data_IF_938922986442
#
_entry.id   IF_938922986442
#
_cell.length_a   1.000
_cell.length_b   1.000
_cell.length_c   1.000
_cell.angle_alpha   90.00
_cell.angle_beta   90.00
_cell.angle_gamma   90.00
#
_symmetry.space_group_name_H-M   'P 1'
#
loop_
_entity.id
_entity.type
_entity.pdbx_description
1 polymer ?
#
# COMPACT_ATOMS: atom_id res chain seq x y z
N UNK A 1 9.29 52.53 16.61
CA UNK A 1 8.84 52.19 15.06
C UNK A 1 8.53 50.49 14.98
N UNK A 2 7.14 50.66 15.51
CA UNK A 2 6.94 49.08 15.43
C UNK A 2 6.54 48.42 13.87
N UNK A 3 7.09 46.99 13.60
CA UNK A 3 6.52 46.86 12.67
C UNK A 3 6.17 45.15 12.45
N UNK A 4 5.23 44.53 13.41
CA UNK A 4 4.78 42.86 13.36
C UNK A 4 5.13 42.11 11.90
N UNK A 5 5.83 41.64 11.76
CA UNK A 5 5.84 40.73 10.71
C UNK A 5 4.98 39.32 10.98
N UNK A 6 3.65 39.70 10.42
CA UNK A 6 2.40 38.78 10.36
C UNK A 6 3.05 37.03 9.78
N UNK A 7 3.27 36.08 10.52
CA UNK A 7 3.08 34.43 10.25
C UNK A 7 2.23 34.11 9.78
N UNK A 8 2.73 34.16 8.68
CA UNK A 8 1.37 33.53 7.41
C UNK A 8 1.58 31.63 7.87
N UNK A 9 0.78 31.36 8.63
CA UNK A 9 0.93 29.65 8.51
C UNK A 9 -0.36 29.58 7.44
N UNK A 10 0.20 28.83 5.85
CA UNK A 10 -0.37 28.18 5.23
C UNK A 10 -0.33 26.84 5.25
N UNK A 11 -1.29 25.82 5.76
CA UNK A 11 -1.47 24.68 6.33
C UNK A 11 -0.66 23.54 5.42
N UNK A 12 0.56 23.03 5.65
CA UNK A 12 1.10 21.89 5.27
C UNK A 12 0.69 20.84 4.70
N UNK A 13 0.18 20.83 3.37
CA UNK A 13 -0.74 19.63 2.79
C UNK A 13 0.45 18.31 3.38
N UNK A 14 -0.27 17.33 3.98
CA UNK A 14 0.39 16.63 4.76
C UNK A 14 0.57 15.35 3.38
N UNK A 15 1.52 15.47 2.74
CA UNK A 15 1.89 14.64 1.71
C UNK A 15 1.53 13.39 2.02
N UNK A 16 0.02 12.44 1.31
CA UNK A 16 -0.26 11.45 0.95
C UNK A 16 0.58 10.58 0.94
N UNK A 17 1.64 9.73 2.10
CA UNK A 17 2.87 8.88 1.91
C UNK A 17 2.20 8.06 0.59
N UNK A 18 3.17 8.01 -0.32
CA UNK A 18 3.43 7.22 -1.33
C UNK A 18 3.53 5.94 -1.04
N UNK A 19 2.42 4.84 -1.31
CA UNK A 19 1.90 3.52 -1.00
C UNK A 19 3.16 3.21 -1.20
N UNK A 20 3.99 2.44 -0.12
CA UNK A 20 5.25 1.31 -0.59
C UNK A 20 4.83 0.06 -1.60
N UNK A 21 4.68 0.36 -2.47
CA UNK A 21 4.23 -1.05 -3.37
C UNK A 21 5.02 -1.04 -4.75
N UNK A 22 6.07 -2.11 -4.70
CA UNK A 22 6.93 -2.10 -5.93
C UNK A 22 6.25 -3.17 -6.66
N UNK A 23 6.30 -2.50 -8.12
CA UNK A 23 6.25 -3.57 -9.23
C UNK A 23 6.38 -4.77 -9.22
N UNK A 24 6.19 -5.72 -9.12
CA UNK A 24 7.08 -7.21 -9.70
C UNK A 24 6.66 -8.13 -10.75
N UNK A 25 7.51 -8.59 -11.40
CA UNK A 25 6.52 -9.14 -12.59
C UNK A 25 6.97 -11.07 -11.92
N UNK A 26 5.98 -11.52 -11.70
CA UNK A 26 5.95 -13.18 -11.40
C UNK A 26 4.68 -14.41 -12.03
N UNK A 27 4.97 -14.86 -12.11
CA UNK A 27 4.44 -16.34 -12.52
C UNK A 27 3.25 -16.43 -11.33
N UNK A 28 2.39 -16.52 -11.85
CA UNK A 28 0.88 -16.94 -11.07
C UNK A 28 0.26 -18.35 -11.80
N UNK A 29 -0.35 -19.02 -11.03
CA UNK A 29 -1.23 -19.98 -11.76
C UNK A 29 -2.49 -19.70 -11.94
N UNK A 30 -3.00 -19.97 -12.91
CA UNK A 30 -4.41 -19.34 -13.41
C UNK A 30 -5.63 -19.73 -12.92
N UNK A 31 -5.58 -21.11 -12.33
CA UNK A 31 -6.64 -21.15 -11.52
C UNK A 31 -6.32 -19.71 -10.10
N UNK A 32 -5.31 -20.08 -9.64
CA UNK A 32 -5.05 -19.03 -8.13
C UNK A 32 -6.08 -17.18 -9.00
N UNK A 33 -5.32 -16.95 -9.68
CA UNK A 33 -5.85 -16.01 -10.92
C UNK A 33 -7.55 -15.95 -11.00
N UNK A 34 -7.89 -16.41 -11.18
CA UNK A 34 -9.27 -16.93 -11.71
C UNK A 34 -10.29 -16.89 -10.43
N UNK A 35 -9.69 -17.35 -9.28
CA UNK A 35 -10.55 -17.55 -7.60
C UNK A 35 -9.93 -16.30 -7.16
N UNK A 36 -9.09 -15.37 -7.54
CA UNK A 36 -9.43 -13.72 -6.65
C UNK A 36 -9.73 -12.67 -7.92
N UNK A 37 -9.70 -13.01 -9.00
CA UNK A 37 -10.58 -12.21 -9.74
C UNK A 37 -12.56 -12.35 -8.95
N UNK A 38 -12.80 -13.64 -9.33
CA UNK A 38 -14.00 -14.18 -8.72
C UNK A 38 -14.47 -13.55 -7.57
N UNK A 39 -13.34 -13.52 -6.33
CA UNK A 39 -13.02 -13.30 -4.77
C UNK A 39 -13.57 -11.69 -4.96
N UNK A 40 -12.90 -11.03 -6.17
CA UNK A 40 -12.51 -9.32 -6.63
C UNK A 40 -13.72 -8.93 -6.69
N UNK A 41 -14.61 -9.20 -7.49
CA UNK A 41 -16.06 -9.13 -8.15
C UNK A 41 -17.04 -9.40 -7.00
N UNK A 42 -17.18 -10.30 -6.03
CA UNK A 42 -17.82 -10.68 -4.95
C UNK A 42 -17.81 -9.58 -3.65
N UNK A 43 -16.40 -8.79 -3.75
CA UNK A 43 -15.98 -8.44 -2.26
C UNK A 43 -15.61 -6.81 -2.71
N UNK A 44 -15.95 -6.41 -4.05
CA UNK A 44 -15.59 -4.60 -4.58
C UNK A 44 -14.18 -4.32 -4.46
N UNK A 45 -13.66 -5.25 -3.69
CA UNK A 45 -11.83 -5.43 -3.86
C UNK A 45 -10.95 -5.73 -4.33
N UNK A 46 -10.17 -5.23 -5.18
CA UNK A 46 -9.19 -5.73 -6.34
C UNK A 46 -8.71 -6.51 -5.91
N UNK A 47 -8.20 -7.86 -6.97
CA UNK A 47 -7.53 -9.14 -7.01
C UNK A 47 -6.39 -8.85 -6.66
N UNK A 48 -5.63 -8.00 -6.92
CA UNK A 48 -4.76 -7.43 -6.70
C UNK A 48 -3.87 -7.41 -4.97
N UNK A 49 -4.83 -6.60 -4.25
CA UNK A 49 -5.60 -5.90 -2.61
C UNK A 49 -5.76 -7.54 -2.57
N UNK A 50 -6.25 -8.79 -2.75
CA UNK A 50 -6.99 -9.98 -1.97
C UNK A 50 -5.38 -10.92 -2.04
N UNK A 51 -4.90 -10.51 -3.15
CA UNK A 51 -3.49 -11.40 -2.90
C UNK A 51 -2.84 -10.99 -2.13
N UNK A 52 -2.32 -9.57 -2.08
CA UNK A 52 -1.30 -9.12 -1.30
C UNK A 52 -1.78 -9.73 0.35
N UNK A 53 -3.22 -9.00 0.49
CA UNK A 53 -3.75 -9.68 1.82
C UNK A 53 -3.14 -11.33 2.00
N UNK A 54 -3.58 -12.08 1.27
CA UNK A 54 -3.42 -13.49 1.11
C UNK A 54 -1.94 -13.64 1.45
N UNK A 55 -0.83 -13.12 0.51
CA UNK A 55 0.82 -12.65 1.06
C UNK A 55 1.00 -12.87 2.67
N UNK A 56 0.20 -11.45 2.94
CA UNK A 56 0.55 -11.06 4.02
C UNK A 56 0.05 -12.18 5.06
N UNK A 57 -1.47 -12.80 4.86
CA UNK A 57 -1.71 -13.95 6.16
C UNK A 57 -1.03 -14.82 5.95
N UNK A 58 0.35 -15.29 5.12
CA UNK A 58 1.02 -16.51 4.94
C UNK A 58 2.75 -16.31 5.78
N UNK A 59 2.82 -15.02 5.98
CA UNK A 59 4.16 -14.60 6.37
C UNK A 59 3.58 -15.01 8.09
N UNK A 60 5.13 -15.64 8.84
CA UNK A 60 5.18 -15.28 9.51
C UNK A 60 5.47 -13.81 10.38
N UNK A 61 4.09 -13.71 11.42
CA UNK A 61 4.18 -11.91 11.90
C UNK A 61 5.96 -11.37 12.28
N UNK A 62 7.44 -12.06 11.83
CA UNK A 62 8.17 -11.31 11.53
C UNK A 62 9.20 -10.73 10.60
N UNK A 63 8.17 -11.01 9.56
CA UNK A 63 8.91 -10.49 8.11
C UNK A 63 8.67 -9.05 8.13
N UNK A 64 9.32 -7.83 9.12
CA UNK A 64 9.66 -6.70 9.25
C UNK A 64 10.82 -6.70 8.17
N UNK A 65 10.84 -6.57 7.07
CA UNK A 65 12.03 -5.65 6.51
C UNK A 65 13.75 -5.90 7.56
N UNK A 66 14.64 -6.77 6.94
CA UNK A 66 16.15 -6.13 7.15
C UNK A 66 16.25 -4.98 6.68
N UNK A 67 16.75 -4.32 7.47
CA UNK A 67 17.06 -2.87 7.23
C UNK A 67 18.84 -2.61 7.08
N UNK A 68 18.57 -3.15 5.63
CA UNK A 68 20.18 -3.22 5.03
C UNK A 68 20.95 -1.97 5.46
N UNK A 69 21.90 -2.15 5.98
CA UNK A 69 23.00 -1.11 6.62
C UNK A 69 23.83 -0.36 6.06
#
# INVERSE_FOLDING_TARGET
>A
MNLEANVTTAPIRRARQVKRKTRITIYLDDEVLAEFRSLSERSGTGYQTLINAALRSGLPAGGAEPRLA
#
